data_IF_153552447327
#
_entry.id   IF_153552447327
#
_cell.length_a   1.000
_cell.length_b   1.000
_cell.length_c   1.000
_cell.angle_alpha   90.00
_cell.angle_beta   90.00
_cell.angle_gamma   90.00
#
_symmetry.space_group_name_H-M   'P 1'
#
loop_
_entity.id
_entity.type
_entity.pdbx_description
1 polymer ?
#
# COMPACT_ATOMS: atom_id res chain seq x y z
N UNK A 1 21.91 -0.96 72.43
CA UNK A 1 20.91 -1.02 71.05
C UNK A 1 22.08 -0.67 69.77
N UNK A 2 22.10 -1.65 69.19
CA UNK A 2 22.44 -2.15 67.72
C UNK A 2 21.73 -2.09 66.70
N UNK A 3 21.33 -0.89 65.67
CA UNK A 3 20.94 -0.57 64.64
C UNK A 3 21.01 -1.91 63.96
N UNK A 4 20.55 -2.80 63.43
CA UNK A 4 21.31 -3.26 61.41
C UNK A 4 20.94 -2.16 60.35
N UNK A 5 21.95 -1.19 59.89
CA UNK A 5 21.32 -0.82 58.98
C UNK A 5 21.25 -2.10 57.69
N UNK A 6 20.14 -1.99 57.30
CA UNK A 6 19.90 -2.74 55.76
C UNK A 6 20.41 -2.29 54.49
N UNK A 7 21.60 -2.19 54.69
CA UNK A 7 21.60 -1.50 53.09
C UNK A 7 21.26 -2.70 52.27
N UNK A 8 19.23 -2.58 51.71
CA UNK A 8 19.34 -2.97 50.85
C UNK A 8 19.79 -2.56 49.42
N UNK A 9 20.29 -3.17 48.77
CA UNK A 9 21.36 -2.72 47.15
C UNK A 9 19.60 -3.44 46.50
N UNK A 10 19.21 -2.57 46.30
CA UNK A 10 17.78 -2.44 44.57
C UNK A 10 19.10 -2.52 44.13
N UNK A 11 19.29 -3.94 43.33
CA UNK A 11 19.69 -3.89 41.68
C UNK A 11 18.64 -3.68 41.01
N UNK A 12 18.44 -2.73 40.49
CA UNK A 12 17.33 -2.27 39.78
C UNK A 12 17.48 -2.75 38.31
N UNK A 13 16.67 -4.18 38.15
CA UNK A 13 16.98 -4.59 37.23
C UNK A 13 16.47 -3.55 35.87
N UNK A 14 17.24 -3.59 34.78
CA UNK A 14 16.94 -2.85 33.81
C UNK A 14 16.45 -3.46 32.87
N UNK A 15 15.20 -2.93 32.89
CA UNK A 15 14.14 -3.42 31.83
C UNK A 15 14.78 -4.01 30.28
N UNK A 16 14.24 -4.91 29.78
CA UNK A 16 14.93 -5.38 28.34
C UNK A 16 14.08 -4.91 27.68
N UNK A 17 14.51 -4.29 26.37
CA UNK A 17 13.55 -4.49 25.36
C UNK A 17 14.32 -4.95 23.64
N UNK A 18 13.47 -5.96 23.43
CA UNK A 18 13.80 -6.52 21.97
C UNK A 18 12.43 -6.58 21.05
N UNK A 19 12.96 -6.56 19.81
CA UNK A 19 12.57 -6.33 18.52
C UNK A 19 12.61 -7.32 17.51
N UNK A 20 12.13 -8.38 17.55
CA UNK A 20 12.44 -9.28 16.58
C UNK A 20 11.85 -9.72 15.54
N UNK A 21 12.06 -9.80 14.02
CA UNK A 21 13.67 -9.25 13.80
C UNK A 21 13.43 -7.56 13.67
N UNK A 22 14.75 -6.94 14.03
CA UNK A 22 15.16 -5.69 14.00
C UNK A 22 15.00 -4.75 12.81
N UNK A 23 15.65 -6.05 11.63
CA UNK A 23 15.93 -5.14 10.43
C UNK A 23 14.88 -5.95 9.50
N UNK A 24 13.64 -6.04 8.61
CA UNK A 24 12.88 -6.48 7.65
C UNK A 24 11.96 -5.68 7.39
N UNK A 25 11.74 -6.30 6.18
CA UNK A 25 10.97 -5.60 5.37
C UNK A 25 9.59 -4.90 5.83
N UNK A 26 8.56 -3.84 5.33
CA UNK A 26 7.75 -2.92 6.10
C UNK A 26 6.75 -3.71 6.49
N UNK A 27 6.27 -5.30 5.31
CA UNK A 27 5.59 -6.25 5.05
C UNK A 27 5.31 -7.10 5.73
N UNK A 28 6.58 -7.04 6.76
CA UNK A 28 6.67 -8.63 7.77
C UNK A 28 6.23 -8.20 9.30
N UNK A 29 5.99 -9.27 10.02
CA UNK A 29 5.60 -8.76 11.05
C UNK A 29 6.70 -9.30 12.31
N UNK A 30 6.87 -7.90 12.99
CA UNK A 30 8.14 -8.31 13.92
C UNK A 30 7.08 -8.44 15.20
N UNK A 31 7.84 -8.92 16.48
CA UNK A 31 7.75 -9.67 18.00
C UNK A 31 8.09 -8.36 18.98
N UNK A 32 7.76 -7.81 19.74
CA UNK A 32 8.42 -6.86 20.59
C UNK A 32 8.10 -7.53 21.89
N UNK A 33 9.31 -7.53 22.68
CA UNK A 33 9.30 -8.62 24.14
C UNK A 33 10.19 -7.61 24.95
N UNK A 34 9.41 -6.97 25.79
CA UNK A 34 9.71 -6.61 27.43
C UNK A 34 10.16 -7.47 28.30
N UNK A 35 11.22 -7.70 29.09
CA UNK A 35 11.79 -8.31 30.00
C UNK A 35 12.26 -7.34 30.66
N UNK A 36 12.06 -8.04 31.90
CA UNK A 36 13.01 -7.87 33.88
C UNK A 36 12.29 -6.52 34.12
N UNK A 37 11.30 -6.51 34.05
CA UNK A 37 10.15 -5.32 35.13
C UNK A 37 9.33 -6.04 35.82
N UNK A 38 8.89 -5.08 36.92
CA UNK A 38 8.21 -5.59 37.76
C UNK A 38 7.36 -6.94 37.76
N UNK A 39 6.95 -8.17 38.29
CA UNK A 39 5.95 -8.26 37.74
C UNK A 39 4.62 -7.69 38.52
N UNK A 40 3.52 -7.69 37.54
CA UNK A 40 2.38 -6.94 37.40
C UNK A 40 2.62 -5.19 37.53
N UNK A 41 3.80 -5.21 37.01
CA UNK A 41 3.85 -3.54 36.38
C UNK A 41 3.16 -2.80 35.32
N UNK A 42 3.00 -1.70 35.25
CA UNK A 42 2.20 -1.09 34.14
C UNK A 42 3.20 -1.14 33.28
N UNK A 43 2.98 -1.14 32.05
CA UNK A 43 3.78 -0.28 30.95
C UNK A 43 3.34 0.14 29.76
N UNK A 44 3.76 1.45 29.34
CA UNK A 44 3.37 1.62 28.07
C UNK A 44 4.48 1.38 26.74
N UNK A 45 4.02 0.58 26.14
CA UNK A 45 4.68 0.76 24.92
C UNK A 45 5.02 1.42 23.39
N UNK A 46 5.54 2.24 23.22
CA UNK A 46 5.64 3.58 22.33
C UNK A 46 6.06 3.23 20.67
N UNK A 47 5.84 3.54 20.00
CA UNK A 47 6.88 3.40 18.43
C UNK A 47 6.56 5.04 18.25
N UNK A 48 7.70 6.06 17.67
CA UNK A 48 7.47 7.06 16.81
C UNK A 48 8.62 6.34 15.84
N UNK A 49 8.21 7.65 14.56
CA UNK A 49 8.74 7.44 13.45
C UNK A 49 8.20 9.06 12.76
N UNK A 50 9.77 9.58 12.57
CA UNK A 50 9.92 10.67 11.80
C UNK A 50 10.25 10.39 10.16
N UNK A 51 8.90 10.91 9.49
CA UNK A 51 8.64 10.42 8.04
C UNK A 51 9.69 11.67 7.24
N UNK A 52 10.25 10.78 6.01
CA UNK A 52 10.93 11.96 4.73
C UNK A 52 10.39 13.18 4.88
N UNK A 53 9.35 13.65 4.76
CA UNK A 53 8.45 14.79 4.85
C UNK A 53 8.31 15.60 6.22
N UNK A 54 9.11 14.62 7.51
CA UNK A 54 9.27 15.60 8.44
C UNK A 54 8.07 15.58 9.42
N UNK A 55 6.92 14.61 9.02
CA UNK A 55 5.93 14.32 10.11
C UNK A 55 6.23 13.69 11.30
N UNK A 56 5.16 13.74 12.32
CA UNK A 56 5.81 12.83 13.24
C UNK A 56 4.41 11.44 13.13
N UNK A 57 4.67 10.47 13.05
CA UNK A 57 3.82 9.23 13.77
C UNK A 57 3.99 8.77 14.85
N UNK A 58 2.96 8.72 15.48
CA UNK A 58 3.59 7.59 17.01
C UNK A 58 2.14 7.41 16.98
N UNK A 59 2.48 5.84 17.74
CA UNK A 59 0.98 4.77 18.19
C UNK A 59 1.66 4.29 19.52
N UNK A 60 0.90 3.77 20.70
CA UNK A 60 1.25 2.95 22.27
C UNK A 60 0.13 2.51 22.08
N UNK A 61 0.30 1.41 23.12
CA UNK A 61 -0.44 -0.14 23.91
C UNK A 61 -0.29 -0.16 25.27
N UNK A 62 -0.98 -0.33 26.20
CA UNK A 62 -0.59 -0.51 27.51
C UNK A 62 -0.50 -1.67 27.81
N UNK A 63 0.50 -2.20 28.55
CA UNK A 63 0.54 -3.74 29.01
C UNK A 63 0.64 -3.63 30.57
N UNK A 64 0.45 -5.32 31.58
CA UNK A 64 0.87 -4.95 32.37
C UNK A 64 1.79 -6.34 32.49
N UNK A 65 2.97 -6.94 33.05
CA UNK A 65 3.57 -7.71 33.20
C UNK A 65 3.08 -8.80 33.84
N UNK A 66 3.72 -9.80 33.27
CA UNK A 66 2.89 -11.63 33.77
C UNK A 66 3.98 -11.62 35.13
N UNK A 67 3.63 -12.73 35.82
CA UNK A 67 4.23 -13.62 36.94
C UNK A 67 5.76 -13.27 36.93
N UNK A 68 6.26 -13.26 35.40
CA UNK A 68 7.73 -13.44 35.21
C UNK A 68 8.13 -11.98 34.77
N UNK A 69 7.63 -10.92 35.53
CA UNK A 69 8.43 -9.69 34.54
C UNK A 69 8.39 -9.56 33.42
N UNK A 70 7.81 -10.03 32.31
CA UNK A 70 7.93 -9.93 30.93
C UNK A 70 6.41 -9.36 30.32
N UNK A 71 6.60 -9.36 29.08
CA UNK A 71 5.37 -8.57 28.00
C UNK A 71 5.93 -9.22 26.54
N UNK A 72 5.11 -10.02 26.10
CA UNK A 72 5.06 -10.11 24.75
C UNK A 72 3.75 -9.11 23.93
N UNK A 73 4.30 -8.26 23.44
CA UNK A 73 3.15 -7.42 22.57
C UNK A 73 3.35 -8.26 21.46
N UNK A 74 2.25 -8.72 21.23
CA UNK A 74 1.82 -9.26 20.15
C UNK A 74 0.65 -8.45 18.85
N UNK A 75 0.09 -7.47 19.28
CA UNK A 75 -0.10 -6.54 18.27
C UNK A 75 -0.02 -5.02 18.76
N UNK A 76 1.36 -5.12 18.68
CA UNK A 76 1.94 -3.39 17.73
C UNK A 76 1.35 -3.72 16.66
N UNK A 77 0.35 -3.59 15.82
CA UNK A 77 -0.06 -3.12 14.63
C UNK A 77 -0.05 -1.65 14.79
N UNK A 78 1.42 -1.00 14.29
CA UNK A 78 1.85 0.16 13.89
C UNK A 78 0.30 1.31 13.76
N UNK A 79 -0.51 1.17 14.83
CA UNK A 79 -1.80 2.30 14.33
C UNK A 79 -1.23 3.92 14.47
N UNK A 80 -0.62 4.08 13.92
CA UNK A 80 -0.12 5.24 13.85
C UNK A 80 -1.25 6.78 13.62
N UNK A 81 -1.45 7.08 14.75
CA UNK A 81 -1.80 8.68 14.59
C UNK A 81 -1.27 9.73 14.26
N UNK A 82 -1.52 10.91 13.30
CA UNK A 82 -0.57 11.92 13.53
C UNK A 82 -1.03 12.62 15.12
N UNK A 83 0.05 12.81 15.50
CA UNK A 83 -0.18 13.24 16.46
C UNK A 83 -0.82 14.78 16.14
N UNK A 84 -1.61 15.25 17.48
CA UNK A 84 -2.94 16.37 17.32
C UNK A 84 -2.03 17.32 18.28
N UNK A 85 -0.73 18.12 18.35
CA UNK A 85 -0.11 19.00 18.96
C UNK A 85 -0.86 20.58 18.09
N UNK A 86 -1.28 21.57 18.82
CA UNK A 86 -2.03 21.95 18.50
C UNK A 86 -2.85 22.78 17.80
N UNK A 87 -3.90 23.65 18.50
CA UNK A 87 -5.45 24.27 18.07
C UNK A 87 -5.24 25.40 16.67
N UNK A 88 -3.37 25.30 16.24
CA UNK A 88 -3.13 25.94 14.78
C UNK A 88 -2.76 25.26 13.55
N UNK A 89 -2.57 23.93 13.95
CA UNK A 89 -2.31 23.14 12.76
C UNK A 89 -3.31 22.13 11.56
N UNK A 90 -4.59 22.88 11.72
CA UNK A 90 -5.85 22.27 11.58
C UNK A 90 -5.67 21.69 9.86
N UNK A 91 -4.67 21.84 8.86
CA UNK A 91 -4.27 22.60 7.41
C UNK A 91 -4.26 21.60 6.92
N UNK A 92 -3.65 20.61 6.93
CA UNK A 92 -3.46 19.35 6.46
C UNK A 92 -2.94 18.56 7.28
N UNK A 93 -4.19 16.86 6.58
CA UNK A 93 -4.11 15.69 6.86
C UNK A 93 -3.07 15.08 6.33
N UNK A 94 -1.64 14.48 7.00
CA UNK A 94 -0.80 13.80 5.98
C UNK A 94 -1.02 12.31 5.38
N UNK A 95 -0.56 11.67 5.08
CA UNK A 95 -0.57 10.15 4.60
C UNK A 95 0.55 10.21 4.21
N UNK A 96 0.98 8.77 5.07
CA UNK A 96 2.88 8.26 5.23
C UNK A 96 3.07 8.03 3.83
N UNK A 97 4.18 8.46 3.29
CA UNK A 97 4.73 8.06 1.92
C UNK A 97 6.12 8.04 1.73
N UNK A 98 6.52 7.12 1.22
CA UNK A 98 8.27 6.34 1.09
C UNK A 98 8.47 6.95 -0.07
N UNK A 99 9.21 8.09 -0.39
CA UNK A 99 10.00 8.29 -1.53
C UNK A 99 11.03 7.79 -1.74
N UNK A 100 11.81 7.33 -1.47
CA UNK A 100 13.01 6.87 -1.26
C UNK A 100 13.12 5.69 -0.70
N UNK A 101 12.77 4.70 -1.80
CA UNK A 101 13.14 2.85 -1.41
C UNK A 101 14.09 2.21 -0.96
N UNK A 102 15.04 3.35 -1.22
CA UNK A 102 16.35 2.54 -1.20
C UNK A 102 16.97 2.80 0.87
N UNK A 103 15.94 3.74 1.45
CA UNK A 103 16.78 3.86 3.11
C UNK A 103 15.43 3.10 3.83
N UNK A 104 15.65 2.64 4.98
CA UNK A 104 14.73 2.36 5.38
C UNK A 104 13.66 3.30 6.56
N UNK A 105 12.39 3.03 6.90
CA UNK A 105 11.66 3.54 7.94
C UNK A 105 12.82 3.09 9.33
N UNK A 106 12.82 4.51 10.14
CA UNK A 106 13.45 4.23 11.62
C UNK A 106 12.25 4.66 12.09
N UNK A 107 11.94 3.30 13.12
CA UNK A 107 11.22 3.53 13.86
C UNK A 107 11.74 2.94 15.65
N UNK A 108 11.59 3.61 16.26
CA UNK A 108 11.99 4.07 17.41
C UNK A 108 11.29 3.30 18.66
N UNK A 109 11.41 2.42 19.39
CA UNK A 109 10.01 1.54 19.91
C UNK A 109 11.02 2.05 21.77
N UNK A 110 9.93 2.64 22.40
CA UNK A 110 10.23 2.61 23.61
C UNK A 110 8.95 2.42 24.87
N UNK A 111 9.63 2.08 25.95
CA UNK A 111 8.86 1.17 26.78
C UNK A 111 9.01 2.98 28.15
N UNK A 112 8.12 2.82 28.38
CA UNK A 112 7.67 3.44 29.62
C UNK A 112 6.84 3.14 31.22
N UNK A 113 7.27 3.36 32.00
CA UNK A 113 6.46 2.92 33.14
C UNK A 113 5.05 3.72 33.34
N UNK A 114 4.20 3.01 33.55
CA UNK A 114 2.97 3.19 33.62
C UNK A 114 2.17 3.68 32.41
N UNK A 115 0.73 3.16 32.62
CA UNK A 115 -0.26 3.95 31.57
C UNK A 115 -0.32 5.09 30.54
N UNK A 116 0.92 6.00 30.02
CA UNK A 116 1.44 6.74 29.58
C UNK A 116 0.09 7.19 28.51
N UNK A 117 -0.90 7.95 28.48
CA UNK A 117 -1.40 8.13 26.94
C UNK A 117 -0.86 9.33 26.06
N UNK A 118 0.00 10.34 26.64
CA UNK A 118 0.84 11.61 26.09
C UNK A 118 2.06 12.01 26.76
N UNK A 119 2.80 12.94 26.06
CA UNK A 119 3.97 13.59 26.70
C UNK A 119 5.39 12.65 26.78
N UNK A 120 5.32 11.32 25.58
CA UNK A 120 6.55 10.75 25.52
C UNK A 120 7.49 11.26 25.74
N UNK A 121 7.87 12.16 25.26
CA UNK A 121 9.45 13.37 25.05
C UNK A 121 9.64 13.79 26.69
N UNK A 122 8.68 13.66 27.05
CA UNK A 122 8.90 14.61 28.75
C UNK A 122 9.29 13.51 29.63
N UNK A 123 9.12 12.17 29.02
CA UNK A 123 8.85 11.21 30.23
C UNK A 123 10.69 10.27 29.65
N UNK A 124 11.00 9.85 30.55
CA UNK A 124 12.51 9.11 30.82
C UNK A 124 11.82 7.57 30.01
N UNK A 125 12.25 7.24 29.51
CA UNK A 125 12.11 5.66 28.66
C UNK A 125 12.65 4.79 29.80
N UNK A 126 12.34 3.91 29.84
CA UNK A 126 12.80 2.98 30.67
C UNK A 126 13.75 1.77 29.77
N UNK A 127 13.38 1.81 28.68
CA UNK A 127 13.93 1.28 27.59
C UNK A 127 13.98 1.53 26.09
N UNK A 128 14.54 1.57 25.12
CA UNK A 128 14.56 1.87 23.69
C UNK A 128 15.20 1.37 22.83
N UNK A 129 14.79 1.07 21.50
CA UNK A 129 15.35 0.37 20.44
C UNK A 129 14.99 0.90 19.06
N UNK A 130 15.88 1.22 17.61
CA UNK A 130 15.65 1.61 16.45
C UNK A 130 15.33 0.35 15.98
N UNK A 131 14.42 0.41 15.47
CA UNK A 131 13.71 -0.97 14.33
C UNK A 131 13.71 -0.31 13.04
N UNK A 132 14.38 -0.82 11.91
CA UNK A 132 13.90 -0.81 10.65
C UNK A 132 13.74 -1.44 9.90
N UNK A 133 12.99 -0.76 8.96
CA UNK A 133 11.43 -1.26 8.18
C UNK A 133 12.21 -1.25 6.35
N UNK A 134 11.98 -1.70 5.78
CA UNK A 134 12.77 -1.92 4.30
C UNK A 134 11.90 -1.61 3.51
N UNK A 135 11.67 -0.80 2.60
CA UNK A 135 10.68 -0.77 0.82
C UNK A 135 11.57 -1.88 0.20
N UNK A 136 12.78 -2.44 -0.17
CA UNK A 136 13.37 -2.85 -0.62
C UNK A 136 14.52 -4.05 -0.22
N UNK A 137 14.34 -5.41 -0.47
CA UNK A 137 15.02 -6.41 0.01
C UNK A 137 16.54 -6.47 -0.89
N UNK A 138 17.51 -6.66 0.30
CA UNK A 138 19.01 -6.91 -0.21
C UNK A 138 19.15 -7.39 -1.40
N UNK A 139 19.81 -6.89 -2.57
CA UNK A 139 20.24 -7.57 -3.50
C UNK A 139 18.90 -6.91 -4.54
N UNK A 140 18.01 -6.60 -4.33
CA UNK A 140 16.81 -6.24 -5.26
C UNK A 140 17.52 -4.68 -6.45
N UNK A 141 17.47 -4.54 -7.67
CA UNK A 141 18.40 -3.76 -8.52
C UNK A 141 16.96 -2.42 -8.39
N UNK A 142 17.01 -1.53 -8.51
CA UNK A 142 16.23 -0.35 -8.91
C UNK A 142 17.27 0.41 -10.18
N UNK A 143 16.32 0.27 -11.00
CA UNK A 143 16.30 1.31 -12.43
C UNK A 143 15.76 1.97 -12.86
N UNK A 144 16.10 3.41 -12.92
CA UNK A 144 15.09 4.32 -13.61
C UNK A 144 15.31 3.94 -14.89
N UNK A 145 14.20 4.46 -15.41
CA UNK A 145 13.58 4.08 -16.98
C UNK A 145 12.83 5.50 -17.78
N UNK A 146 14.07 6.13 -18.60
CA UNK A 146 13.63 7.19 -19.58
C UNK A 146 13.42 7.00 -20.43
N UNK A 147 13.68 5.48 -21.37
CA UNK A 147 13.85 5.28 -22.36
C UNK A 147 12.26 5.57 -23.19
N UNK A 148 12.19 5.55 -24.07
CA UNK A 148 10.67 5.83 -25.53
C UNK A 148 9.92 6.64 -24.28
N UNK A 149 10.36 7.70 -23.86
CA UNK A 149 9.67 8.78 -23.30
C UNK A 149 8.72 8.11 -22.22
N UNK A 150 9.29 7.03 -21.46
CA UNK A 150 8.62 6.58 -20.10
C UNK A 150 9.37 7.54 -18.62
N UNK A 151 8.17 8.17 -17.92
CA UNK A 151 8.88 8.16 -16.91
C UNK A 151 8.22 6.36 -15.87
N UNK A 152 9.54 6.26 -15.72
CA UNK A 152 9.01 4.57 -14.86
C UNK A 152 10.51 4.39 -13.98
N UNK A 153 10.43 3.36 -12.82
CA UNK A 153 11.29 2.75 -12.35
C UNK A 153 11.26 1.18 -12.61
N UNK A 154 12.21 0.54 -13.36
CA UNK A 154 12.58 -1.10 -12.55
C UNK A 154 12.77 -1.88 -11.64
N UNK A 155 12.29 -2.47 -11.01
CA UNK A 155 12.99 -3.27 -9.61
C UNK A 155 12.85 -4.74 -10.45
N UNK A 156 13.99 -5.01 -10.06
CA UNK A 156 14.35 -6.56 -10.58
C UNK A 156 14.79 -7.38 -9.22
N UNK A 157 14.27 -8.35 -8.97
CA UNK A 157 14.58 -9.18 -7.76
C UNK A 157 16.09 -10.11 -7.83
N UNK A 158 16.57 -10.12 -7.08
CA UNK A 158 17.89 -10.79 -7.41
C UNK A 158 17.96 -12.29 -7.63
N UNK A 159 19.16 -12.25 -8.45
CA UNK A 159 18.96 -13.96 -9.32
C UNK A 159 19.14 -13.92 -10.19
N UNK A 160 19.44 -14.79 -11.22
CA UNK A 160 19.75 -15.03 -12.57
C UNK A 160 18.51 -14.54 -13.48
N UNK A 161 17.39 -14.70 -13.01
CA UNK A 161 16.05 -14.20 -13.77
C UNK A 161 16.04 -15.50 -15.25
N UNK A 162 15.21 -15.24 -15.91
CA UNK A 162 14.26 -14.19 -16.12
C UNK A 162 13.27 -14.52 -15.19
N UNK A 163 12.49 -12.82 -14.81
CA UNK A 163 11.34 -12.88 -13.73
C UNK A 163 10.15 -12.84 -14.47
N UNK A 164 8.93 -13.73 -13.88
CA UNK A 164 7.39 -12.51 -14.44
C UNK A 164 7.84 -11.13 -13.86
N UNK A 165 6.55 -10.50 -14.30
CA UNK A 165 6.70 -9.04 -14.35
C UNK A 165 5.10 -7.97 -13.87
N UNK A 166 5.44 -7.34 -13.43
CA UNK A 166 4.16 -6.77 -12.70
C UNK A 166 4.01 -4.85 -13.46
N UNK A 167 3.00 -4.43 -14.29
CA UNK A 167 3.08 -3.28 -14.59
C UNK A 167 2.17 -2.61 -13.71
N UNK A 168 3.10 -1.69 -13.15
CA UNK A 168 2.94 -1.13 -11.34
C UNK A 168 2.47 0.62 -11.38
N UNK A 169 0.41 0.49 -11.66
CA UNK A 169 0.24 1.83 -11.74
C UNK A 169 -0.40 2.61 -9.84
N UNK A 170 -0.48 3.53 -9.55
CA UNK A 170 -1.08 4.36 -9.17
C UNK A 170 -2.00 5.22 -9.55
N UNK A 171 -2.76 5.68 -7.92
CA UNK A 171 -4.13 6.44 -8.38
C UNK A 171 -3.57 7.75 -9.35
N UNK A 172 -4.73 8.75 -8.79
CA UNK A 172 -5.09 9.80 -9.23
C UNK A 172 -3.58 10.72 -8.64
N UNK A 173 -2.90 10.73 -7.72
CA UNK A 173 -2.12 11.72 -7.22
C UNK A 173 -0.77 12.31 -7.81
N UNK A 174 -0.76 11.15 -9.01
CA UNK A 174 0.51 11.58 -9.67
C UNK A 174 1.99 11.04 -9.07
N UNK A 175 2.74 11.74 -9.75
CA UNK A 175 4.29 11.33 -9.63
C UNK A 175 4.80 9.93 -9.47
N UNK A 176 5.99 9.18 -9.72
CA UNK A 176 6.53 8.45 -9.74
C UNK A 176 6.50 7.44 -8.20
N UNK A 177 5.98 6.48 -7.90
CA UNK A 177 5.66 5.63 -6.67
C UNK A 177 6.08 4.58 -6.80
N UNK A 178 7.00 4.21 -5.73
CA UNK A 178 7.63 3.28 -6.00
C UNK A 178 7.69 2.03 -5.43
N UNK A 179 7.11 2.54 -3.77
CA UNK A 179 7.51 1.15 -2.42
C UNK A 179 6.46 0.49 -2.77
N UNK A 180 5.16 0.37 -3.86
CA UNK A 180 4.95 -1.03 -3.69
C UNK A 180 5.21 -2.06 -4.94
N UNK A 181 6.40 -1.46 -5.97
CA UNK A 181 6.98 -2.29 -6.74
C UNK A 181 8.22 -2.84 -6.30
N UNK A 182 9.05 -1.54 -5.23
CA UNK A 182 10.28 -2.09 -4.68
C UNK A 182 9.55 -3.41 -3.49
N UNK A 183 8.68 -3.64 -3.18
CA UNK A 183 8.02 -4.57 -2.18
C UNK A 183 7.75 -6.03 -3.43
N UNK A 184 6.95 -6.01 -4.57
CA UNK A 184 6.82 -6.64 -5.51
C UNK A 184 8.35 -7.31 -5.70
N UNK A 185 9.52 -6.62 -6.25
CA UNK A 185 10.21 -7.36 -6.63
C UNK A 185 11.24 -8.05 -5.13
N UNK A 186 11.20 -7.40 -4.16
CA UNK A 186 11.57 -8.51 -3.28
C UNK A 186 10.64 -9.41 -2.93
N UNK A 187 9.45 -9.84 -3.32
CA UNK A 187 8.86 -11.32 -3.17
C UNK A 187 9.26 -11.57 -4.88
N UNK A 188 9.87 -11.44 -4.95
CA UNK A 188 10.08 -12.08 -6.48
C UNK A 188 9.42 -11.98 -7.87
N UNK A 189 9.05 -11.04 -7.96
CA UNK A 189 8.29 -10.55 -9.23
C UNK A 189 9.16 -9.14 -9.72
N UNK A 190 9.78 -8.82 -10.79
CA UNK A 190 10.28 -7.65 -11.74
C UNK A 190 8.83 -7.00 -11.39
N UNK A 191 8.99 -5.51 -11.03
CA UNK A 191 7.84 -4.34 -11.35
C UNK A 191 8.44 -3.24 -11.72
N UNK A 192 7.51 -2.74 -12.47
CA UNK A 192 7.93 -1.29 -13.13
C UNK A 192 6.39 -0.08 -12.57
N UNK A 193 7.40 0.27 -12.06
CA UNK A 193 6.46 1.76 -11.02
C UNK A 193 6.20 2.72 -12.72
N UNK A 194 4.90 2.88 -12.81
CA UNK A 194 4.91 3.89 -14.42
C UNK A 194 4.23 5.03 -13.80
N UNK A 195 4.93 6.40 -13.71
CA UNK A 195 4.06 7.72 -14.09
C UNK A 195 3.61 7.40 -15.29
N UNK A 196 2.13 8.02 -15.04
CA UNK A 196 1.33 8.27 -16.56
C UNK A 196 0.96 9.32 -16.20
N UNK A 197 0.61 10.65 -14.90
CA UNK A 197 -0.23 11.25 -14.97
C UNK A 197 0.48 13.14 -15.12
N UNK A 198 2.05 12.63 -14.51
CA UNK A 198 2.99 14.07 -13.98
C UNK A 198 4.19 13.26 -14.81
N UNK A 199 4.48 12.58 -15.72
CA UNK A 199 6.03 12.20 -16.94
C UNK A 199 5.90 13.51 -17.36
N UNK A 200 7.19 14.25 -17.87
CA UNK A 200 7.37 14.98 -18.52
C UNK A 200 7.06 15.73 -19.91
N UNK A 201 6.53 14.58 -20.78
CA UNK A 201 5.73 14.42 -22.08
C UNK A 201 4.44 15.54 -21.38
N UNK A 202 3.62 15.04 -20.27
CA UNK A 202 2.43 15.49 -19.87
C UNK A 202 2.42 17.04 -19.44
N UNK A 203 3.73 17.34 -18.49
CA UNK A 203 4.08 18.44 -17.95
C UNK A 203 4.33 19.28 -19.04
N UNK A 204 4.90 18.89 -20.43
CA UNK A 204 5.80 19.93 -21.00
C UNK A 204 5.01 20.59 -21.92
N UNK A 205 3.76 19.45 -22.52
CA UNK A 205 2.44 19.19 -23.35
C UNK A 205 1.25 19.45 -22.94
N UNK A 206 0.78 19.31 -21.31
CA UNK A 206 -0.32 19.66 -21.02
C UNK A 206 -1.20 18.09 -21.58
N UNK A 207 -0.90 17.54 -22.07
CA UNK A 207 -1.42 16.33 -23.01
C UNK A 207 -1.66 15.30 -22.24
N UNK A 208 -2.38 14.36 -21.62
CA UNK A 208 -2.58 13.61 -21.13
C UNK A 208 -2.25 12.30 -22.24
N UNK A 209 -1.86 10.95 -21.07
CA UNK A 209 -1.24 9.62 -21.86
C UNK A 209 -2.33 9.54 -22.59
N UNK A 210 -2.40 8.75 -23.37
CA UNK A 210 -3.20 7.41 -24.08
C UNK A 210 -2.83 5.90 -24.27
N UNK A 211 -3.51 4.95 -24.53
CA UNK A 211 -3.44 4.13 -24.13
C UNK A 211 -2.24 3.13 -25.04
N UNK A 212 -1.58 4.67 -25.84
CA UNK A 212 -0.16 3.75 -26.64
C UNK A 212 1.10 3.65 -25.41
N UNK A 213 0.95 4.85 -24.15
CA UNK A 213 1.79 4.75 -23.38
C UNK A 213 2.18 3.68 -22.26
N UNK A 214 0.82 3.41 -22.10
CA UNK A 214 0.42 2.09 -21.20
C UNK A 214 1.23 0.15 -22.10
N UNK A 215 0.78 0.83 -23.58
CA UNK A 215 1.02 -0.56 -24.37
C UNK A 215 2.69 -0.13 -25.01
N UNK A 216 3.26 1.11 -24.72
CA UNK A 216 4.82 1.11 -24.73
C UNK A 216 5.68 0.38 -23.35
N UNK A 217 4.84 0.97 -22.22
CA UNK A 217 5.62 0.41 -20.97
C UNK A 217 5.05 -1.22 -20.99
N UNK A 218 4.23 -1.63 -21.45
CA UNK A 218 4.25 -3.18 -21.56
C UNK A 218 5.30 -3.64 -22.56
N UNK A 219 5.20 -2.96 -23.34
CA UNK A 219 6.41 -3.74 -24.37
C UNK A 219 8.10 -3.63 -24.46
N UNK A 220 8.18 -2.54 -23.56
CA UNK A 220 9.48 -2.46 -22.97
C UNK A 220 9.79 -3.53 -21.93
N UNK A 221 8.20 -3.74 -20.99
CA UNK A 221 9.08 -5.14 -19.94
C UNK A 221 8.68 -6.67 -20.69
N UNK A 222 8.43 -6.20 -22.15
CA UNK A 222 8.19 -8.03 -22.80
C UNK A 222 8.68 -7.90 -23.37
N UNK A 223 10.01 -7.07 -24.00
CA UNK A 223 11.39 -7.18 -24.79
C UNK A 223 12.33 -7.24 -23.77
N UNK A 224 12.26 -6.68 -21.79
CA UNK A 224 13.50 -6.71 -21.49
C UNK A 224 14.18 -8.12 -20.83
N UNK A 225 15.66 -8.27 -21.43
CA UNK A 225 15.92 -9.69 -21.23
C UNK A 225 16.12 -10.38 -20.07
N UNK A 226 16.14 -9.60 -18.97
CA UNK A 226 15.59 -10.57 -17.73
C UNK A 226 14.21 -10.70 -17.32
N UNK A 227 13.03 -10.69 -18.47
CA UNK A 227 11.82 -10.67 -17.85
C UNK A 227 11.24 -11.89 -18.82
N UNK A 228 10.61 -12.09 -18.38
CA UNK A 228 9.44 -13.65 -19.04
C UNK A 228 8.58 -12.73 -19.64
N UNK A 229 8.49 -11.80 -20.94
CA UNK A 229 7.67 -11.64 -21.94
C UNK A 229 6.61 -11.66 -21.68
N UNK A 230 6.15 -13.15 -21.70
CA UNK A 230 4.89 -14.70 -21.92
C UNK A 230 4.20 -13.81 -20.28
N UNK A 231 5.22 -13.17 -19.35
CA UNK A 231 4.22 -13.80 -17.83
C UNK A 231 4.03 -12.37 -17.40
N UNK A 232 3.45 -11.43 -18.10
CA UNK A 232 3.14 -9.49 -17.26
C UNK A 232 2.04 -9.84 -16.64
N UNK A 233 1.36 -9.43 -15.87
CA UNK A 233 0.54 -8.78 -14.87
C UNK A 233 0.94 -7.08 -14.74
N UNK A 234 -0.43 -6.87 -14.46
CA UNK A 234 -0.98 -5.47 -14.19
C UNK A 234 -1.49 -5.30 -12.93
N UNK A 235 -1.10 -3.87 -12.28
CA UNK A 235 -1.40 -3.99 -10.81
C UNK A 235 -2.09 -2.51 -10.47
N UNK A 236 -3.39 -1.93 -10.50
CA UNK A 236 -3.69 -0.91 -10.37
C UNK A 236 -4.54 -0.12 -8.89
N UNK A 237 -4.25 0.86 -8.34
CA UNK A 237 -5.43 1.39 -7.38
C UNK A 237 -5.67 2.55 -7.92
N UNK A 238 -6.91 2.59 -7.02
CA UNK A 238 -8.14 3.75 -7.91
C UNK A 238 -7.64 3.86 -9.29
N UNK A 239 -7.46 5.37 -9.58
CA UNK A 239 -7.48 5.56 -11.44
C UNK A 239 -7.02 4.31 -12.12
N UNK A 240 -5.26 3.94 -11.51
CA UNK A 240 -4.93 2.78 -11.89
C UNK A 240 -5.62 1.81 -12.10
N UNK A 241 -6.49 1.40 -11.74
CA UNK A 241 -7.30 0.38 -11.72
C UNK A 241 -8.24 0.57 -12.63
N UNK A 242 -8.50 1.92 -13.18
CA UNK A 242 -9.48 2.56 -14.35
C UNK A 242 -8.73 1.64 -15.86
N UNK A 243 -7.59 2.60 -15.95
CA UNK A 243 -6.66 2.27 -17.27
C UNK A 243 -6.06 0.80 -16.85
N UNK A 244 -5.95 -0.41 -15.62
CA UNK A 244 -5.70 -1.47 -15.50
C UNK A 244 -6.92 -2.26 -16.24
N UNK A 245 -8.14 -2.42 -15.97
CA UNK A 245 -9.39 -2.73 -16.61
C UNK A 245 -9.36 -2.24 -18.09
N UNK A 246 -9.39 -1.46 -18.65
CA UNK A 246 -9.49 -0.61 -19.59
C UNK A 246 -8.03 -1.71 -20.79
N UNK A 247 -6.78 -1.47 -20.04
CA UNK A 247 -6.24 -2.08 -20.85
C UNK A 247 -6.53 -3.51 -21.28
N UNK A 248 -6.80 -4.51 -19.86
CA UNK A 248 -7.30 -5.84 -19.69
C UNK A 248 -8.00 -5.93 -20.66
N UNK A 249 -9.10 -5.35 -20.73
CA UNK A 249 -10.80 -5.80 -21.77
C UNK A 249 -10.50 -5.05 -23.23
N UNK A 250 -9.47 -4.61 -23.34
CA UNK A 250 -9.54 -3.44 -24.90
C UNK A 250 -8.57 -3.48 -24.98
N UNK A 251 -7.46 -3.38 -25.01
CA UNK A 251 -5.69 -3.19 -25.64
C UNK A 251 -5.47 -4.78 -26.50
N UNK A 252 -5.77 -4.41 -27.91
CA UNK A 252 -4.94 -5.66 -29.18
C UNK A 252 -3.40 -5.76 -28.45
N UNK A 253 -2.72 -5.01 -27.58
CA UNK A 253 -1.32 -5.15 -27.64
C UNK A 253 -0.67 -5.68 -26.62
N UNK A 254 -1.59 -5.96 -25.44
CA UNK A 254 -1.36 -5.89 -23.88
C UNK A 254 -1.88 -7.45 -23.81
N UNK A 255 -0.95 -8.53 -23.80
CA UNK A 255 -1.52 -9.70 -23.51
C UNK A 255 -1.36 -9.98 -21.91
N UNK A 256 -2.13 -9.51 -20.73
CA UNK A 256 -1.85 -9.62 -19.80
C UNK A 256 -1.92 -11.35 -19.60
N UNK A 257 -1.23 -11.67 -18.32
CA UNK A 257 -1.24 -13.31 -17.88
C UNK A 257 -2.74 -13.00 -17.01
N UNK A 258 -2.96 -11.98 -15.71
CA UNK A 258 -3.69 -11.52 -14.94
C UNK A 258 -4.10 -10.17 -14.61
N UNK A 259 -4.38 -9.59 -14.14
CA UNK A 259 -4.46 -7.99 -13.35
C UNK A 259 -5.04 -7.84 -11.93
N UNK A 260 -4.76 -6.90 -11.01
CA UNK A 260 -4.95 -6.90 -9.58
C UNK A 260 -5.35 -5.51 -9.33
N UNK A 261 -6.65 -5.05 -9.00
CA UNK A 261 -7.98 -3.79 -8.81
C UNK A 261 -7.90 -3.60 -7.99
N UNK A 262 -7.46 -2.42 -7.19
CA UNK A 262 -7.92 -2.57 -5.67
C UNK A 262 -8.68 -0.80 -5.76
N UNK A 263 -9.75 -0.95 -5.13
CA UNK A 263 -10.53 0.35 -5.09
C UNK A 263 -11.00 1.13 -6.47
N UNK A 264 -10.90 0.93 -6.86
CA UNK A 264 -11.36 1.48 -8.54
C UNK A 264 -12.62 1.54 -8.82
N UNK A 265 -13.34 1.92 -9.86
CA UNK A 265 -14.32 1.96 -11.02
C UNK A 265 -13.99 1.57 -12.74
N UNK A 266 -15.08 0.57 -12.92
CA UNK A 266 -15.16 0.25 -14.20
C UNK A 266 -16.06 1.45 -15.27
N UNK A 267 -16.61 2.44 -14.60
CA UNK A 267 -17.49 3.72 -15.18
C UNK A 267 -16.62 4.50 -15.63
N UNK A 268 -16.04 4.45 -17.09
CA UNK A 268 -15.35 5.77 -17.87
C UNK A 268 -15.43 5.53 -19.73
N UNK A 269 -15.01 6.83 -19.68
CA UNK A 269 -15.52 6.47 -21.11
C UNK A 269 -14.33 5.70 -22.03
N UNK A 270 -14.45 4.61 -22.94
CA UNK A 270 -13.90 3.69 -23.43
C UNK A 270 -12.97 4.09 -24.60
N UNK A 271 -13.48 5.67 -25.33
CA UNK A 271 -12.42 6.18 -26.52
C UNK A 271 -11.83 7.15 -25.88
N UNK A 272 -12.12 7.63 -24.30
CA UNK A 272 -11.51 9.03 -23.76
C UNK A 272 -9.96 8.77 -23.47
N UNK A 273 -9.47 9.99 -23.65
CA UNK A 273 -7.85 10.39 -23.16
C UNK A 273 -8.02 10.20 -21.55
N UNK A 274 -6.56 10.25 -20.62
CA UNK A 274 -6.71 9.98 -19.35
C UNK A 274 -7.24 11.58 -18.94
N UNK A 275 -6.88 12.42 -19.49
CA UNK A 275 -7.52 13.77 -19.04
C UNK A 275 -9.61 14.01 -19.02
N UNK A 276 -9.92 12.79 -20.20
CA UNK A 276 -11.53 12.54 -20.14
C UNK A 276 -11.91 12.24 -19.07
N UNK A 277 -10.98 10.61 -18.66
CA UNK A 277 -11.58 9.74 -17.41
C UNK A 277 -11.48 10.54 -15.82
N UNK A 278 -9.97 11.16 -15.98
CA UNK A 278 -10.25 12.21 -15.09
C UNK A 278 -10.66 13.47 -14.55
N UNK A 279 -11.23 14.08 -15.56
CA UNK A 279 -12.30 14.73 -15.73
C UNK A 279 -14.06 14.49 -15.15
N UNK A 280 -13.80 13.02 -15.82
CA UNK A 280 -15.46 12.68 -15.49
C UNK A 280 -15.16 12.17 -14.34
N UNK A 281 -13.93 12.08 -13.65
CA UNK A 281 -13.62 11.56 -12.11
C UNK A 281 -14.11 12.22 -11.49
N UNK A 282 -13.42 13.99 -11.56
CA UNK A 282 -13.99 15.19 -10.50
C UNK A 282 -15.14 15.64 -11.69
N UNK A 283 -15.76 15.58 -12.21
CA UNK A 283 -17.10 15.99 -12.13
C UNK A 283 -18.64 15.21 -11.73
N UNK A 284 -18.09 14.05 -11.57
CA UNK A 284 -19.11 12.53 -11.30
C UNK A 284 -18.66 11.66 -10.26
N UNK A 285 -18.63 12.31 -9.30
CA UNK A 285 -18.28 11.69 -7.52
C UNK A 285 -18.96 11.11 -7.07
N UNK A 286 -20.50 12.03 -7.37
CA UNK A 286 -21.81 11.86 -6.64
C UNK A 286 -22.68 11.46 -8.00
N UNK A 287 -22.90 11.55 -9.48
CA UNK A 287 -23.28 11.02 -10.77
C UNK A 287 -22.85 10.76 -11.42
N UNK A 288 -23.08 9.51 -11.74
CA UNK A 288 -22.27 8.69 -13.37
C UNK A 288 -22.94 9.50 -14.32
N UNK A 289 -21.80 10.21 -15.46
CA UNK A 289 -22.10 10.96 -16.47
C UNK A 289 -23.34 9.67 -17.20
N UNK A 290 -24.38 10.07 -18.16
CA UNK A 290 -24.93 9.85 -19.03
C UNK A 290 -24.34 10.62 -20.13
N UNK A 291 -24.48 9.78 -21.14
CA UNK A 291 -24.24 10.30 -22.79
C UNK A 291 -25.47 10.98 -23.19
N UNK A 292 -25.17 11.91 -24.08
CA UNK A 292 -26.68 12.87 -24.60
C UNK A 292 -27.54 11.83 -24.84
N UNK A 293 -27.80 10.27 -24.97
CA UNK A 293 -28.77 9.65 -25.65
C UNK A 293 -29.43 8.45 -24.10
N UNK A 294 -29.04 9.46 -23.28
CA UNK A 294 -29.30 9.12 -21.98
C UNK A 294 -28.46 7.34 -21.15
N UNK A 295 -27.32 7.17 -21.84
CA UNK A 295 -26.56 5.57 -21.45
C UNK A 295 -25.26 6.26 -21.16
N UNK A 296 -25.12 4.85 -20.04
CA UNK A 296 -24.06 4.69 -19.04
C UNK A 296 -22.70 4.44 -20.02
N UNK A 297 -21.54 4.85 -19.84
CA UNK A 297 -20.28 4.41 -20.65
C UNK A 297 -19.40 3.30 -19.45
N UNK A 298 -20.27 2.10 -19.79
CA UNK A 298 -19.23 1.35 -19.08
C UNK A 298 -18.39 0.06 -20.04
N UNK A 299 -17.05 0.06 -19.13
CA UNK A 299 -16.13 -0.95 -19.55
C UNK A 299 -17.03 -1.62 -19.94
N UNK A 300 -17.27 -2.70 -20.67
CA UNK A 300 -17.73 -3.84 -21.16
C UNK A 300 -16.92 -5.21 -20.31
N UNK A 301 -16.71 -5.61 -19.34
CA UNK A 301 -16.02 -6.38 -18.47
C UNK A 301 -16.24 -7.80 -19.08
N UNK A 302 -17.30 -8.55 -20.14
CA UNK A 302 -17.08 -9.37 -20.49
C UNK A 302 -16.13 -9.68 -21.19
N UNK A 303 -15.24 -8.44 -21.96
CA UNK A 303 -14.04 -9.07 -22.55
C UNK A 303 -13.08 -9.25 -22.11
N UNK A 304 -12.93 -9.34 -20.65
CA UNK A 304 -11.72 -9.24 -20.26
C UNK A 304 -11.35 -10.98 -20.35
N UNK A 305 -10.11 -11.32 -20.89
CA UNK A 305 -9.82 -12.71 -20.84
C UNK A 305 -8.65 -13.65 -20.30
N UNK A 306 -8.29 -12.11 -19.21
CA UNK A 306 -7.63 -12.44 -18.31
C UNK A 306 -7.73 -13.03 -16.74
N UNK A 307 -7.39 -13.80 -15.72
CA UNK A 307 -7.99 -14.00 -14.07
C UNK A 307 -7.32 -12.27 -13.61
N UNK A 308 -8.48 -11.76 -13.20
CA UNK A 308 -9.14 -10.23 -12.68
C UNK A 308 -9.16 -10.98 -11.23
N UNK A 309 -8.26 -9.91 -10.27
CA UNK A 309 -8.12 -10.12 -8.73
C UNK A 309 -8.75 -8.74 -8.71
N UNK A 310 -10.42 -8.55 -8.20
CA UNK A 310 -10.84 -6.97 -7.35
C UNK A 310 -11.02 -7.40 -5.99
N UNK A 311 -10.35 -5.96 -5.48
CA UNK A 311 -9.77 -5.94 -3.98
C UNK A 311 -10.77 -4.09 -3.47
N UNK A 312 -11.69 -4.87 -3.04
CA UNK A 312 -12.56 -3.42 -2.90
C UNK A 312 -12.58 -3.27 -1.12
N UNK A 313 -12.83 -1.96 -0.22
CA UNK A 313 -13.37 -1.71 1.02
C UNK A 313 -14.90 -1.14 0.63
N UNK A 314 -15.74 -1.34 1.69
CA UNK A 314 -17.02 -1.44 1.44
C UNK A 314 -17.25 -0.05 2.33
N UNK A 315 -16.57 0.68 2.89
CA UNK A 315 -16.37 1.95 3.35
C UNK A 315 -15.52 2.79 2.42
N UNK A 316 -15.18 2.84 1.34
CA UNK A 316 -14.69 3.04 0.62
C UNK A 316 -15.25 4.72 -0.14
N UNK A 317 -14.60 6.31 1.05
CA UNK A 317 -15.52 7.49 0.49
C UNK A 317 -15.35 8.60 -0.32
N UNK A 318 -14.09 7.57 -1.57
CA UNK A 318 -13.69 8.30 -2.47
C UNK A 318 -14.57 8.02 -3.82
N UNK A 319 -14.14 6.83 -4.43
CA UNK A 319 -15.28 5.80 -5.37
C UNK A 319 -16.13 5.12 -4.83
N UNK A 320 -17.18 4.75 -5.53
CA UNK A 320 -17.87 3.80 -5.84
C UNK A 320 -17.26 2.07 -5.78
N UNK A 321 -16.46 1.89 -5.57
CA UNK A 321 -15.43 0.88 -5.74
C UNK A 321 -16.17 -0.52 -5.21
N UNK A 322 -16.92 -0.39 -4.20
CA UNK A 322 -17.74 -1.73 -3.54
C UNK A 322 -19.26 -2.08 -4.74
N UNK A 323 -19.25 -0.82 -5.12
CA UNK A 323 -20.71 -1.02 -6.33
C UNK A 323 -20.25 -1.09 -7.81
N UNK A 324 -19.35 -0.49 -8.21
CA UNK A 324 -18.14 -0.96 -9.60
C UNK A 324 -18.05 -2.14 -9.52
N UNK A 325 -17.84 -2.79 -8.41
CA UNK A 325 -17.08 -4.61 -8.48
C UNK A 325 -18.05 -5.68 -8.37
N UNK A 326 -19.57 -5.45 -7.85
CA UNK A 326 -20.92 -5.72 -7.86
C UNK A 326 -20.95 -5.79 -8.89
N UNK A 327 -21.03 -4.57 -10.28
CA UNK A 327 -21.43 -4.53 -11.61
C UNK A 327 -20.35 -5.11 -12.25
N UNK A 328 -19.12 -5.34 -12.29
CA UNK A 328 -17.93 -6.12 -13.07
C UNK A 328 -18.40 -7.50 -12.77
N UNK A 329 -18.61 -7.68 -11.65
CA UNK A 329 -19.02 -9.74 -11.29
C UNK A 329 -20.41 -9.71 -12.37
N UNK A 330 -21.71 -9.01 -12.02
CA UNK A 330 -22.67 -9.19 -12.93
C UNK A 330 -22.38 -9.46 -14.65
N UNK A 331 -21.30 -8.24 -15.02
CA UNK A 331 -20.99 -8.04 -16.70
C UNK A 331 -20.52 -9.24 -16.58
N UNK A 332 -19.39 -9.86 -15.76
CA UNK A 332 -19.14 -11.55 -16.36
C UNK A 332 -19.44 -12.36 -15.97
N UNK A 333 -20.68 -12.44 -15.36
CA UNK A 333 -21.64 -13.65 -15.13
C UNK A 333 -22.35 -13.83 -16.49
N UNK A 334 -22.96 -12.60 -17.02
CA UNK A 334 -23.88 -12.21 -17.85
C UNK A 334 -22.83 -12.87 -19.43
N UNK A 335 -21.21 -12.63 -19.10
CA UNK A 335 -20.56 -12.61 -20.40
C UNK A 335 -19.95 -14.75 -20.58
N UNK A 336 -20.23 -15.35 -19.20
CA UNK A 336 -19.68 -16.32 -19.45
C UNK A 336 -17.92 -16.30 -18.43
N UNK A 337 -17.99 -15.43 -18.39
CA UNK A 337 -16.56 -15.55 -17.66
C UNK A 337 -16.23 -15.10 -16.20
N UNK A 338 -17.30 -15.33 -15.59
CA UNK A 338 -17.23 -15.05 -14.25
C UNK A 338 -15.55 -15.99 -13.38
N UNK A 339 -15.86 -16.79 -13.75
CA UNK A 339 -14.54 -17.91 -13.20
C UNK A 339 -13.13 -17.28 -13.70
N UNK A 340 -12.89 -16.20 -14.19
CA UNK A 340 -11.67 -15.23 -14.47
C UNK A 340 -12.09 -14.49 -13.23
N UNK A 341 -12.69 -14.35 -12.54
CA UNK A 341 -12.88 -13.26 -11.63
C UNK A 341 -12.66 -13.36 -9.94
N UNK A 342 -11.73 -12.82 -9.34
CA UNK A 342 -11.39 -13.41 -7.73
C UNK A 342 -12.12 -11.85 -7.16
N UNK A 343 -12.69 -12.11 -6.06
CA UNK A 343 -13.57 -10.88 -5.08
C UNK A 343 -13.21 -11.07 -4.37
N UNK A 344 -12.23 -9.90 -3.47
CA UNK A 344 -12.03 -9.47 -2.53
C UNK A 344 -12.75 -8.40 -1.63
N UNK A 345 -13.78 -8.26 -0.74
CA UNK A 345 -14.97 -6.97 -0.59
C UNK A 345 -14.46 -7.04 1.14
N UNK A 346 -14.08 -6.32 1.63
CA UNK A 346 -13.56 -5.71 3.70
C UNK A 346 -14.53 -4.74 3.64
N UNK A 347 -14.66 -5.31 5.03
CA UNK A 347 -15.92 -4.42 5.75
C UNK A 347 -15.16 -3.48 6.19
N UNK A 348 -15.40 -2.24 6.85
CA UNK A 348 -14.47 -1.07 7.97
C UNK A 348 -13.10 -0.55 6.84
N UNK A 349 -13.14 -0.54 5.54
CA UNK A 349 -12.12 -0.69 5.07
C UNK A 349 -12.20 0.98 3.50
N UNK A 350 -11.48 1.41 3.50
CA UNK A 350 -11.64 2.49 2.92
C UNK A 350 -10.89 2.72 1.33
N UNK A 351 -10.70 3.72 0.67
CA UNK A 351 -10.13 3.91 -0.49
C UNK A 351 -8.78 3.55 -0.81
N UNK A 352 -7.82 3.99 0.29
CA UNK A 352 -6.10 3.98 0.53
C UNK A 352 -5.79 2.25 0.69
N UNK A 353 -5.92 1.30 0.16
CA UNK A 353 -5.23 0.07 0.66
C UNK A 353 -4.48 -0.19 0.25
N UNK A 354 -3.34 0.15 1.11
CA UNK A 354 -1.59 0.81 1.03
C UNK A 354 -0.85 -0.83 1.34
N UNK A 355 0.38 -1.31 0.78
CA UNK A 355 0.89 -2.58 1.85
C UNK A 355 0.98 -2.72 2.95
N UNK A 356 1.20 -3.82 3.72
CA UNK A 356 0.71 -3.95 4.81
C UNK A 356 1.40 -3.01 6.02
N UNK A 357 0.57 -2.65 7.11
CA UNK A 357 1.28 -1.54 8.52
C UNK A 357 1.52 -0.51 7.74
N UNK A 358 1.04 0.14 6.70
CA UNK A 358 0.87 1.40 6.46
C UNK A 358 0.16 2.35 7.17
N UNK A 359 0.27 3.43 7.72
CA UNK A 359 -0.94 3.64 8.85
C UNK A 359 -2.45 4.10 7.84
N UNK A 360 -3.40 3.89 8.49
CA UNK A 360 -4.60 3.89 8.32
C UNK A 360 -4.74 5.83 7.98
N UNK A 361 -4.88 6.47 6.99
CA UNK A 361 -5.42 7.77 6.40
C UNK A 361 -6.96 7.80 6.20
N UNK A 362 -7.75 8.04 7.20
CA UNK A 362 -9.24 8.05 6.54
C UNK A 362 -9.29 9.75 5.85
N UNK A 363 -8.65 10.70 5.79
CA UNK A 363 -8.77 11.73 5.46
C UNK A 363 -7.07 12.68 4.87
N UNK A 364 -7.01 13.15 4.14
CA UNK A 364 -5.84 13.51 3.67
C UNK A 364 -5.90 14.68 3.00
N UNK A 365 -5.37 15.56 2.71
CA UNK A 365 -5.12 16.58 1.66
C UNK A 365 -4.59 16.37 0.27
N UNK A 366 -5.38 16.72 -0.58
CA UNK A 366 -4.95 16.02 -1.96
C UNK A 366 -5.18 17.30 -3.05
N UNK A 367 -3.97 17.08 -3.32
CA UNK A 367 -3.68 18.46 -4.94
C UNK A 367 -4.54 17.77 -5.89
N UNK A 368 -5.66 18.60 -6.46
CA UNK A 368 -6.51 17.72 -7.39
C UNK A 368 -5.40 18.05 -8.85
N UNK A 369 -5.28 17.06 -9.89
CA UNK A 369 -4.31 17.11 -11.05
C UNK A 369 -4.57 18.65 -11.74
N UNK A 370 -6.31 18.58 -12.18
CA UNK A 370 -6.70 19.43 -13.04
C UNK A 370 -6.80 21.16 -12.59
N UNK A 371 -7.44 21.26 -11.36
CA UNK A 371 -7.24 22.54 -10.97
C UNK A 371 -5.87 22.75 -10.17
N UNK A 372 -5.16 22.04 -9.73
CA UNK A 372 -4.09 21.94 -8.93
C UNK A 372 -4.30 22.60 -7.78
N UNK A 373 -5.55 23.04 -7.25
CA UNK A 373 -6.57 23.50 -5.96
C UNK A 373 -5.99 21.89 -4.66
N UNK A 374 -6.00 22.52 -3.85
CA UNK A 374 -6.09 21.52 -2.50
C UNK A 374 -7.62 21.39 -2.10
N UNK A 375 -7.85 19.99 -1.69
CA UNK A 375 -9.09 19.63 -1.13
C UNK A 375 -8.68 18.84 0.17
N UNK A 376 -9.37 18.30 0.51
CA UNK A 376 -9.76 17.39 1.80
C UNK A 376 -10.63 15.96 1.57
N UNK A 377 -9.81 15.06 0.88
CA UNK A 377 -10.32 13.72 0.88
C UNK A 377 -10.60 13.02 1.62
N UNK A 378 -11.74 12.60 1.74
CA UNK A 378 -12.57 11.01 2.46
C UNK A 378 -12.21 10.17 1.76
N UNK A 379 -11.40 9.16 2.74
CA UNK A 379 -10.57 8.01 2.06
C UNK A 379 -11.73 6.58 2.85
N UNK A 380 -12.29 6.94 3.61
CA UNK A 380 -12.96 6.06 4.88
C UNK A 380 -11.74 4.92 5.61
N UNK A 381 -13.18 3.88 5.99
CA UNK A 381 -12.37 3.25 6.95
C UNK A 381 -11.99 3.36 8.17
N UNK A 382 -12.61 1.80 9.21
CA UNK A 382 -11.98 2.12 10.55
C UNK A 382 -10.39 1.25 10.79
N UNK A 383 -9.86 2.20 11.49
CA UNK A 383 -8.26 1.50 11.55
C UNK A 383 -7.43 0.45 11.95
N UNK A 384 -8.40 -0.74 12.78
CA UNK A 384 -8.50 -2.20 13.11
C UNK A 384 -9.11 -2.47 11.58
N UNK A 385 -10.43 -2.55 11.01
CA UNK A 385 -10.70 -3.27 9.47
C UNK A 385 -9.59 -3.20 8.78
N UNK A 386 -9.20 -1.68 8.59
CA UNK A 386 -8.33 -1.25 7.34
C UNK A 386 -7.18 -1.98 7.43
N UNK A 387 -6.56 -2.11 8.69
CA UNK A 387 -5.10 -2.47 8.82
C UNK A 387 -5.18 -4.20 8.15
N UNK A 388 -6.22 -4.99 8.97
CA UNK A 388 -6.59 -6.37 8.53
C UNK A 388 -6.90 -6.50 7.15
N UNK A 389 -7.13 -5.83 6.44
CA UNK A 389 -7.37 -5.51 4.89
C UNK A 389 -6.38 -5.52 3.94
N UNK A 390 -5.63 -4.36 4.52
CA UNK A 390 -4.32 -4.64 3.94
C UNK A 390 -3.21 -5.80 3.94
N UNK A 391 -3.11 -6.51 4.85
CA UNK A 391 -2.62 -7.82 5.55
C UNK A 391 -3.26 -8.71 4.40
N UNK A 392 -4.30 -8.76 4.85
CA UNK A 392 -4.73 -9.94 4.26
C UNK A 392 -4.89 -10.46 2.84
N UNK A 393 -5.32 -8.59 2.18
CA UNK A 393 -5.52 -8.59 0.56
C UNK A 393 -3.80 -8.67 -0.33
N UNK A 394 -2.71 -7.79 1.06
CA UNK A 394 -1.34 -8.09 0.14
C UNK A 394 -1.07 -9.95 0.07
N UNK A 395 -1.70 -10.25 0.86
CA UNK A 395 -1.42 -11.88 1.22
C UNK A 395 -1.80 -12.35 -0.29
N UNK A 396 -2.92 -12.48 -0.50
CA UNK A 396 -3.83 -12.95 -1.06
C UNK A 396 -3.52 -12.16 -2.66
N UNK A 397 -3.16 -10.53 -2.80
CA UNK A 397 -2.52 -10.62 -4.14
C UNK A 397 -0.82 -11.12 -4.38
N UNK A 398 -0.65 -11.07 -3.52
CA UNK A 398 0.88 -12.07 -4.04
C UNK A 398 0.97 -13.72 -4.25
N UNK A 399 -0.57 -13.91 -3.36
CA UNK A 399 -0.69 -15.57 -3.75
C UNK A 399 -1.09 -15.46 -5.34
N UNK A 400 -2.18 -14.56 -5.86
CA UNK A 400 -2.53 -14.97 -6.76
C UNK A 400 -1.97 -14.57 -7.96
N UNK A 401 -0.83 -13.28 -7.81
CA UNK A 401 0.13 -13.13 -8.53
C UNK A 401 1.22 -14.50 -8.88
N UNK A 402 1.55 -15.09 -7.97
CA UNK A 402 2.36 -16.20 -7.89
C UNK A 402 1.66 -17.30 -8.72
N UNK A 403 0.33 -17.82 -8.29
CA UNK A 403 -0.78 -18.60 -8.99
C UNK A 403 -0.73 -18.61 -10.93
N UNK A 404 -0.76 -17.63 -10.88
CA UNK A 404 -1.17 -17.08 -12.46
C UNK A 404 0.41 -16.82 -13.23
N UNK A 405 1.81 -15.94 -12.65
CA UNK A 405 2.39 -15.68 -13.52
C UNK A 405 3.05 -16.90 -13.27
N UNK A 406 3.89 -17.27 -12.19
CA UNK A 406 4.75 -18.57 -12.05
C UNK A 406 3.94 -20.30 -12.49
N UNK A 407 2.84 -20.35 -12.50
CA UNK A 407 1.95 -21.06 -12.46
C UNK A 407 2.12 -22.46 -11.82
N UNK A 408 0.74 -22.93 -11.13
CA UNK A 408 1.23 -24.45 -10.36
C UNK A 408 1.76 -24.76 -10.04
N UNK A 409 3.33 -24.81 -9.58
CA UNK A 409 4.05 -26.38 -9.06
C UNK A 409 2.87 -27.31 -9.32
N UNK A 410 3.03 -28.08 -10.43
CA UNK A 410 2.63 -29.56 -9.46
C UNK A 410 3.00 -30.10 -8.70
N UNK A 411 2.78 -30.55 -7.69
CA UNK A 411 3.32 -31.33 -6.40
C UNK A 411 3.78 -32.73 -7.40
N UNK A 412 5.07 -32.33 -7.47
CA UNK A 412 5.95 -33.73 -7.51
C UNK A 412 5.55 -34.61 -6.43
N UNK A 413 5.25 -35.77 -6.81
CA UNK A 413 5.11 -36.74 -5.96
C UNK A 413 6.51 -37.03 -5.67
N UNK A 414 7.13 -36.57 -4.65
CA UNK A 414 8.55 -37.62 -4.57
C UNK A 414 8.65 -37.55 -3.06
#
# INVERSE_FOLDING_TARGET
LICPIRMGMSYECSVLLSVHPSRALVDEKFKVLVQNASPGAELTVHSHLLSEDKHNWEAFGHYICDSTGSVNCKSLTMYFSPVQFSLFYWRARHMLRKSNVETPLEVTVSVYQGHLTEGFPEHRALAAVLVERWYMAPGVQRIPVTEHNLTATLFLPPGPGPFPAVLDLWGGGGNLVEYRSSLLASHGFAALALDYLTNDLTITTGKMMKNDYFETAYKFLEQHPQIVGSRIAMWGLSLGTAMTLKMAAYSKVMKLRCAVCYSGSHIQPVNGSTEEILNNFLKNQDKTRINEKQEVIWHDMGRVQCPLLLVVGQDDQNWPAFVSAMDIKKMMEKAGNIHLLTLLVYPDTGHLIEPPYSPHTRASTFRSFESRELYTSLWGGQTVGHARAQEDSWRKSLMFLREHLYGRRKKSNL
#
